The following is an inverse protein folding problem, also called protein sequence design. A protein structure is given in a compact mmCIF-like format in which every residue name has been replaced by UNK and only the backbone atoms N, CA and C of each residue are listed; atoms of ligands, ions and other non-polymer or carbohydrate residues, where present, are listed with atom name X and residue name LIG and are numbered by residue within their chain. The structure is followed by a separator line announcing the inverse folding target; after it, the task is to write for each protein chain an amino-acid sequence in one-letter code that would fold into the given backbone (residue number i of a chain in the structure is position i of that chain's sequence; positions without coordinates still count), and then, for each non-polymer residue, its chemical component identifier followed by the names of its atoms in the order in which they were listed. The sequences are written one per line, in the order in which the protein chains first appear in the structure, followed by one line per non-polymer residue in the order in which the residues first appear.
data_IF_814789381697
#
_entry.id   IF_814789381697
#
_cell.length_a   1.000
_cell.length_b   1.000
_cell.length_c   1.000
_cell.angle_alpha   90.00
_cell.angle_beta   90.00
_cell.angle_gamma   90.00
#
_symmetry.space_group_name_H-M   'P 1'
#
loop_
_entity.id
_entity.type
_entity.pdbx_description
1 polymer ?
#
# COMPACT_ATOMS: atom_id res chain seq x y z
N UNK A 1 -7.19 2.37 27.32
CA UNK A 1 -6.55 3.14 25.90
C UNK A 1 -6.55 2.09 25.04
N UNK A 2 -7.24 1.42 24.02
CA UNK A 2 -7.16 -0.15 23.41
C UNK A 2 -5.80 0.68 21.99
N UNK A 3 -4.86 0.16 22.83
CA UNK A 3 -3.57 0.18 21.83
C UNK A 3 -3.42 0.07 20.74
N UNK A 4 -4.20 -0.97 20.06
CA UNK A 4 -4.11 -1.58 18.67
C UNK A 4 -4.94 -0.77 17.69
N UNK A 5 -5.71 0.80 17.96
CA UNK A 5 -5.85 1.47 16.83
C UNK A 5 -4.66 2.62 16.43
N UNK A 6 -4.78 2.64 15.33
CA UNK A 6 -3.19 3.50 14.61
C UNK A 6 -4.05 4.79 14.52
N UNK A 7 -3.19 5.91 14.97
CA UNK A 7 -3.76 7.39 14.17
C UNK A 7 -2.83 7.69 13.38
N UNK A 8 -2.17 7.03 12.92
CA UNK A 8 -1.35 6.96 11.39
C UNK A 8 -1.88 6.36 10.21
N UNK A 9 -1.57 6.51 9.39
CA UNK A 9 -1.84 6.45 8.32
C UNK A 9 -0.90 6.58 6.51
N UNK A 10 -0.80 5.90 5.90
CA UNK A 10 0.33 5.67 4.82
C UNK A 10 -1.02 6.05 3.63
N UNK A 11 -0.90 7.17 2.39
CA UNK A 11 -1.50 7.12 1.39
C UNK A 11 -0.53 7.55 0.77
N UNK A 12 -0.65 6.78 -1.20
CA UNK A 12 -0.29 7.34 -2.23
C UNK A 12 -1.11 8.31 -3.13
N UNK A 13 -0.59 9.44 -3.54
CA UNK A 13 -1.39 10.57 -4.06
C UNK A 13 -1.27 10.23 -5.68
N UNK A 14 -2.30 9.65 -6.64
CA UNK A 14 -2.90 9.64 -7.38
C UNK A 14 -2.37 10.29 -8.49
N UNK A 15 -1.51 10.46 -9.28
CA UNK A 15 -1.13 10.83 -10.59
C UNK A 15 -1.71 10.11 -11.89
N UNK A 16 -1.80 8.82 -11.85
CA UNK A 16 -1.91 8.20 -13.09
C UNK A 16 -2.90 7.13 -12.74
N UNK A 17 -4.33 7.72 -12.11
CA UNK A 17 -5.58 6.72 -11.74
C UNK A 17 -6.34 6.60 -13.14
N UNK A 18 -6.46 4.78 -13.29
CA UNK A 18 -6.60 4.09 -14.67
C UNK A 18 -7.13 2.96 -14.58
N UNK A 19 -7.74 2.25 -15.17
CA UNK A 19 -8.14 0.87 -15.56
C UNK A 19 -6.48 -0.19 -15.67
N UNK A 20 -6.13 -0.67 -14.68
CA UNK A 20 -5.15 -1.49 -14.71
C UNK A 20 -5.43 -3.00 -15.74
N UNK A 21 -4.87 -3.35 -17.02
CA UNK A 21 -5.65 -4.11 -17.39
C UNK A 21 -4.84 -5.82 -16.73
N UNK A 22 -3.75 -5.23 -16.06
CA UNK A 22 -2.57 -6.26 -16.12
C UNK A 22 -3.73 -7.25 -14.44
N UNK A 23 -3.90 -6.28 -13.76
CA UNK A 23 -4.72 -6.72 -12.14
C UNK A 23 -6.33 -6.95 -13.09
N UNK A 24 -6.96 -6.34 -13.93
CA UNK A 24 -8.43 -6.41 -14.54
C UNK A 24 -8.74 -7.86 -14.75
N UNK A 25 -7.82 -9.04 -15.25
CA UNK A 25 -7.87 -10.12 -15.08
C UNK A 25 -8.50 -10.70 -14.06
N UNK A 26 -8.22 -10.72 -13.22
CA UNK A 26 -8.60 -11.12 -11.73
C UNK A 26 -9.06 -9.88 -10.69
N UNK A 27 -9.20 -8.70 -10.89
CA UNK A 27 -9.75 -8.02 -10.34
C UNK A 27 -11.15 -7.33 -10.65
N UNK A 28 -12.54 -7.58 -10.38
CA UNK A 28 -13.78 -7.47 -11.12
C UNK A 28 -14.05 -6.58 -10.23
N UNK A 29 -13.60 -5.29 -9.58
CA UNK A 29 -14.31 -4.07 -8.86
C UNK A 29 -13.39 -3.38 -10.44
N UNK A 30 -12.73 -3.67 -11.02
CA UNK A 30 -12.13 -2.38 -12.55
C UNK A 30 -13.38 -2.60 -13.27
N UNK A 31 -13.65 -1.61 -14.06
CA UNK A 31 -14.33 -1.48 -14.52
C UNK A 31 -14.29 -0.25 -16.34
N UNK A 32 -14.14 -0.03 -17.21
CA UNK A 32 -14.21 0.22 -18.20
C UNK A 32 -15.03 1.69 -18.41
N UNK A 33 -14.54 3.05 -18.22
CA UNK A 33 -15.45 4.35 -18.66
C UNK A 33 -15.29 4.58 -19.63
N UNK A 34 -16.27 5.22 -20.51
CA UNK A 34 -16.05 6.01 -21.78
C UNK A 34 -15.94 7.68 -21.48
N UNK A 35 -15.54 7.89 -20.16
CA UNK A 35 -15.03 9.04 -19.75
C UNK A 35 -13.33 9.15 -20.09
N UNK A 36 -12.89 10.77 -20.17
CA UNK A 36 -11.68 10.45 -20.21
C UNK A 36 -10.32 10.30 -19.40
N UNK A 37 -9.52 9.65 -19.41
CA UNK A 37 -8.46 9.46 -18.70
C UNK A 37 -8.47 10.54 -17.14
N UNK A 38 -8.10 12.23 -18.10
CA UNK A 38 -8.21 12.93 -17.30
C UNK A 38 -9.05 13.65 -16.33
N UNK A 39 -10.46 13.11 -16.75
CA UNK A 39 -11.70 13.55 -16.23
C UNK A 39 -11.52 12.62 -14.74
N UNK A 40 -11.25 10.82 -15.21
CA UNK A 40 -11.19 10.15 -13.88
C UNK A 40 -10.08 10.41 -13.21
N UNK A 41 -8.74 10.74 -13.75
CA UNK A 41 -7.79 11.35 -12.58
C UNK A 41 -8.02 12.71 -12.21
N UNK A 42 -8.83 13.70 -12.65
CA UNK A 42 -8.91 15.00 -11.73
C UNK A 42 -10.03 14.01 -10.58
N UNK A 43 -10.93 13.58 -10.71
CA UNK A 43 -11.94 13.01 -10.25
C UNK A 43 -11.66 12.11 -8.49
N UNK A 44 -10.37 11.20 -9.12
CA UNK A 44 -9.77 10.64 -7.92
C UNK A 44 -8.99 11.06 -7.35
N UNK A 45 -8.15 12.38 -7.88
CA UNK A 45 -7.34 13.25 -6.63
C UNK A 45 -7.92 13.85 -6.09
N UNK A 46 -9.33 14.66 -6.13
CA UNK A 46 -10.43 15.33 -5.44
C UNK A 46 -10.95 14.71 -4.62
N UNK A 47 -11.29 13.00 -5.02
CA UNK A 47 -11.40 12.44 -3.80
C UNK A 47 -10.89 11.87 -3.01
N UNK A 48 -9.36 11.62 -3.52
CA UNK A 48 -8.09 11.08 -2.11
C UNK A 48 -8.32 12.67 -1.63
N UNK A 49 -8.02 13.96 -2.07
CA UNK A 49 -7.60 14.89 -1.28
C UNK A 49 -9.06 15.55 0.04
N UNK A 50 -9.71 14.88 -0.27
CA UNK A 50 -11.43 15.04 0.26
C UNK A 50 -10.93 14.08 1.43
N UNK A 51 -10.25 12.97 0.77
CA UNK A 51 -10.39 11.34 2.41
C UNK A 51 -9.08 11.96 3.06
N UNK A 52 -8.22 12.41 2.18
CA UNK A 52 -7.04 12.59 3.60
C UNK A 52 -7.70 14.11 4.32
N UNK A 53 -7.94 15.12 4.18
CA UNK A 53 -8.63 16.29 4.60
C UNK A 53 -9.47 15.66 6.10
N UNK A 54 -10.31 14.68 5.54
CA UNK A 54 -11.47 14.02 6.33
C UNK A 54 -11.14 13.41 7.88
N UNK A 55 -9.84 12.50 7.20
CA UNK A 55 -8.85 12.08 8.19
C UNK A 55 -8.37 13.29 9.07
N UNK A 56 -7.58 13.92 8.64
CA UNK A 56 -6.81 14.95 9.61
C UNK A 56 -7.44 15.59 10.09
N UNK A 57 -8.82 15.95 9.66
CA UNK A 57 -9.95 16.51 10.79
C UNK A 57 -10.38 15.32 11.83
N UNK A 58 -10.40 14.22 11.60
CA UNK A 58 -10.75 13.52 12.50
C UNK A 58 -9.47 12.77 13.41
N UNK A 59 -8.31 13.94 13.61
CA UNK A 59 -7.10 13.81 14.05
C UNK A 59 -6.29 12.14 13.88
N UNK A 60 -6.30 11.80 12.46
CA UNK A 60 -5.42 11.12 12.31
C UNK A 60 -4.33 11.45 11.16
N UNK A 61 -3.26 11.50 11.39
CA UNK A 61 -2.32 11.76 10.77
C UNK A 61 -1.63 11.01 9.35
N UNK A 62 -2.32 11.06 8.74
CA UNK A 62 -1.41 11.37 6.81
C UNK A 62 -0.35 11.36 6.27
N UNK A 63 0.11 10.52 6.07
CA UNK A 63 1.62 10.60 5.53
C UNK A 63 1.29 10.60 4.44
N UNK A 64 1.23 11.28 3.31
CA UNK A 64 1.18 11.31 1.63
C UNK A 64 2.36 11.40 0.94
N UNK A 65 2.80 9.95 0.43
CA UNK A 65 3.84 9.65 -0.96
C UNK A 65 3.38 10.68 -1.75
N UNK A 66 4.27 11.00 -2.45
CA UNK A 66 3.75 11.51 -4.00
C UNK A 66 4.54 10.85 -4.72
N UNK A 67 3.73 10.15 -5.70
CA UNK A 67 3.69 9.49 -6.93
C UNK A 67 4.31 10.24 -8.12
N UNK A 68 5.15 9.98 -9.23
CA UNK A 68 5.49 10.61 -10.13
C UNK A 68 5.04 9.86 -11.49
N UNK A 69 5.01 10.40 -12.70
CA UNK A 69 5.14 9.64 -14.02
C UNK A 69 5.93 8.48 -14.31
N UNK A 70 6.88 8.45 -13.90
CA UNK A 70 7.90 7.04 -14.19
C UNK A 70 7.76 6.03 -14.29
N UNK A 71 6.69 5.78 -14.20
CA UNK A 71 6.41 4.18 -14.10
C UNK A 71 4.57 4.20 -14.49
N UNK A 72 4.58 2.87 -15.03
CA UNK A 72 3.13 2.82 -15.71
C UNK A 72 1.93 2.34 -14.66
N UNK A 73 2.52 2.54 -13.54
CA UNK A 73 1.38 1.87 -12.19
C UNK A 73 0.45 2.46 -11.38
N UNK A 74 -0.40 2.68 -12.00
CA UNK A 74 -1.93 2.92 -11.95
C UNK A 74 -2.60 2.79 -10.58
N UNK A 75 -2.43 1.48 -9.91
CA UNK A 75 -2.64 0.84 -8.61
C UNK A 75 -1.65 1.22 -7.60
N UNK A 76 -0.41 2.25 -8.11
CA UNK A 76 -0.06 2.86 -6.90
C UNK A 76 -0.32 3.57 -5.49
N UNK A 77 -1.80 3.77 -5.94
CA UNK A 77 -2.67 4.68 -5.07
C UNK A 77 -2.58 3.92 -3.67
N UNK A 78 -2.72 2.23 -3.49
CA UNK A 78 -2.68 0.87 -2.78
C UNK A 78 -1.09 0.56 -2.19
N UNK A 79 -1.57 1.53 -1.17
CA UNK A 79 0.01 1.10 -0.67
C UNK A 79 -0.19 -0.33 0.03
N UNK A 80 -1.29 -0.48 0.61
CA UNK A 80 -1.71 -1.89 1.28
C UNK A 80 -1.55 -3.02 1.08
N UNK A 81 -1.08 -3.07 0.09
CA UNK A 81 -0.66 -4.46 -1.17
C UNK A 81 1.10 -4.77 -0.97
N UNK A 82 1.69 -3.96 -1.14
CA UNK A 82 2.91 -4.26 -0.95
C UNK A 82 3.77 -3.65 0.52
N UNK A 83 3.36 -3.07 1.67
CA UNK A 83 4.03 -3.01 2.47
C UNK A 83 2.79 -3.34 4.08
N UNK A 84 3.45 -3.56 5.15
CA UNK A 84 2.86 -2.91 6.66
C UNK A 84 3.88 -2.62 7.60
N UNK A 85 3.18 -2.13 8.39
CA UNK A 85 3.63 -1.67 9.91
C UNK A 85 3.83 -2.27 11.02
N UNK A 86 3.67 -3.09 12.06
CA UNK A 86 3.83 -3.50 12.92
C UNK A 86 4.45 -2.84 14.56
N UNK A 87 3.74 -2.98 15.91
CA UNK A 87 4.59 -2.63 16.84
C UNK A 87 5.78 -3.22 16.99
N UNK A 88 6.48 -2.60 17.27
CA UNK A 88 8.01 -2.58 17.85
C UNK A 88 8.81 -2.14 16.84
N UNK A 89 8.60 -1.25 15.95
CA UNK A 89 9.34 -0.83 14.77
C UNK A 89 9.72 -1.89 13.40
N UNK A 90 8.43 -2.64 13.34
CA UNK A 90 8.74 -3.20 12.17
C UNK A 90 7.98 -3.32 10.83
N UNK A 91 8.65 -2.92 9.80
CA UNK A 91 8.49 -2.59 8.54
C UNK A 91 8.44 -4.13 7.72
N UNK A 92 7.74 -4.19 6.51
CA UNK A 92 7.32 -6.02 6.14
C UNK A 92 7.56 -5.04 4.85
N UNK A 93 8.02 -5.79 3.77
CA UNK A 93 7.99 -5.19 2.51
C UNK A 93 6.99 -7.13 2.01
N UNK A 94 6.54 -6.96 0.84
CA UNK A 94 5.40 -7.76 0.29
C UNK A 94 5.72 -8.16 -1.11
N UNK A 95 6.01 -9.34 -1.64
CA UNK A 95 5.56 -9.75 -3.09
C UNK A 95 4.36 -9.82 -3.59
N UNK A 96 4.79 -9.14 -5.10
CA UNK A 96 3.42 -8.51 -5.30
C UNK A 96 3.32 -9.66 -6.93
N UNK A 97 2.10 -10.28 -7.20
CA UNK A 97 2.05 -10.89 -8.39
C UNK A 97 2.00 -10.23 -9.42
N UNK A 98 1.20 -8.86 -9.27
CA UNK A 98 1.10 -8.30 -11.13
C UNK A 98 2.70 -7.46 -10.93
N UNK A 99 2.80 -7.59 -12.58
CA UNK A 99 4.65 -7.58 -12.61
C UNK A 99 4.26 -5.77 -12.64
N UNK A 100 3.57 -4.78 -12.92
CA UNK A 100 3.61 -3.76 -13.30
C UNK A 100 3.28 -2.71 -11.70
N UNK A 101 2.89 -3.96 -10.37
CA UNK A 101 2.77 -3.78 -9.30
C UNK A 101 3.97 -3.79 -8.64
N UNK A 102 5.46 -4.46 -8.81
CA UNK A 102 6.86 -4.39 -8.75
C UNK A 102 6.99 -2.92 -8.72
N UNK A 103 6.78 -2.35 -9.69
CA UNK A 103 7.22 -1.31 -9.89
C UNK A 103 7.19 -0.04 -8.95
N UNK A 104 5.72 -0.16 -8.19
CA UNK A 104 5.66 0.82 -6.90
C UNK A 104 6.42 0.48 -6.06
N UNK A 105 6.58 -0.99 -5.43
CA UNK A 105 7.58 -1.21 -4.52
C UNK A 105 8.83 -0.73 -4.79
N UNK A 106 9.62 -1.31 -5.77
CA UNK A 106 11.05 -0.08 -6.30
C UNK A 106 10.85 1.04 -5.90
N UNK A 107 9.63 1.91 -6.11
CA UNK A 107 9.25 3.51 -6.59
C UNK A 107 9.60 3.94 -4.86
N UNK A 108 8.72 3.39 -4.02
CA UNK A 108 8.76 3.72 -2.49
C UNK A 108 9.47 3.37 -1.40
N UNK A 109 9.78 1.83 -1.93
CA UNK A 109 10.44 1.76 -0.89
C UNK A 109 11.72 2.08 0.07
N UNK A 110 12.63 2.84 -0.62
CA UNK A 110 13.56 3.86 0.05
C UNK A 110 12.41 4.87 0.44
N UNK A 111 11.95 5.60 0.26
CA UNK A 111 10.77 6.79 1.04
C UNK A 111 10.41 6.41 2.09
N UNK A 112 9.68 5.34 2.58
CA UNK A 112 9.07 4.10 3.26
C UNK A 112 10.15 3.95 4.46
N UNK A 113 10.98 3.79 3.69
CA UNK A 113 11.47 2.87 5.22
C UNK A 113 13.06 3.93 5.69
N UNK A 114 12.84 5.14 5.03
CA UNK A 114 13.74 6.59 5.19
C UNK A 114 12.78 7.15 6.42
N UNK A 115 11.20 7.16 6.01
CA UNK A 115 10.20 7.43 6.75
C UNK A 115 10.11 7.25 8.21
N UNK A 116 10.26 5.67 8.12
CA UNK A 116 10.25 4.96 9.25
C UNK A 116 11.26 4.67 10.30
N UNK A 117 12.25 4.85 9.39
CA UNK A 117 13.63 5.01 10.18
C UNK A 117 13.63 6.66 11.02
N UNK A 118 13.38 7.69 10.42
CA UNK A 118 13.28 8.65 11.27
C UNK A 118 12.62 8.50 11.96
N UNK A 119 10.99 7.87 11.75
CA UNK A 119 9.89 7.47 13.35
C UNK A 119 10.52 7.36 14.29
N UNK A 120 11.15 6.25 13.89
CA UNK A 120 11.64 5.34 15.37
C UNK A 120 12.72 5.96 15.45
N UNK A 121 13.56 6.47 15.13
CA UNK A 121 14.87 7.40 15.89
C UNK A 121 14.64 8.78 16.46
N UNK A 122 12.89 9.48 16.28
CA UNK A 122 12.57 10.18 17.11
C UNK A 122 11.54 9.91 18.13
N UNK A 123 11.24 8.12 18.37
CA UNK A 123 10.79 7.32 19.23
C UNK A 123 11.80 6.53 20.31
N UNK A 124 12.94 6.76 20.05
CA UNK A 124 13.84 6.31 20.80
C UNK A 124 14.29 4.69 20.45
N UNK A 125 13.58 4.13 19.28
CA UNK A 125 13.40 3.30 18.86
C UNK A 125 14.33 2.27 17.81
N UNK A 126 14.63 1.03 17.53
CA UNK A 126 15.36 0.71 15.95
C UNK A 126 13.96 0.61 14.92
N UNK A 127 14.34 0.35 13.71
CA UNK A 127 13.63 -0.61 12.66
C UNK A 127 13.89 -1.82 12.54
N UNK A 128 13.21 -2.27 12.40
CA UNK A 128 13.78 -3.79 11.63
C UNK A 128 12.41 -3.85 10.64
N UNK A 129 13.26 -4.58 9.39
CA UNK A 129 12.90 -4.49 7.83
C UNK A 129 13.01 -6.12 7.64
N UNK A 130 11.94 -6.24 7.33
CA UNK A 130 11.11 -8.09 6.74
C UNK A 130 11.25 -7.89 5.22
N UNK A 131 11.90 -8.21 4.34
CA UNK A 131 11.91 -8.08 3.09
C UNK A 131 11.68 -9.75 2.41
N UNK A 132 10.58 -9.72 1.31
CA UNK A 132 10.72 -11.19 0.96
C UNK A 132 10.00 -10.65 -0.43
N UNK A 133 10.55 -9.52 -1.04
CA UNK A 133 10.58 -9.20 -2.09
C UNK A 133 11.22 -10.52 -3.59
N UNK A 134 12.12 -11.28 -2.58
CA UNK A 134 12.76 -12.60 -3.38
C UNK A 134 12.21 -13.40 -3.95
N UNK A 135 11.10 -13.73 -3.27
CA UNK A 135 10.46 -14.68 -3.62
C UNK A 135 9.65 -14.77 -4.97
N UNK A 136 9.45 -13.75 -5.29
CA UNK A 136 9.03 -13.10 -6.60
C UNK A 136 9.73 -13.61 -8.05
N UNK A 137 11.04 -14.06 -7.34
CA UNK A 137 11.97 -15.08 -8.25
C UNK A 137 11.25 -16.27 -8.46
N UNK A 138 10.48 -17.06 -7.72
CA UNK A 138 9.70 -18.42 -7.09
C UNK A 138 8.31 -18.74 -7.61
N UNK A 139 8.12 -17.91 -7.90
CA UNK A 139 6.73 -17.31 -8.17
C UNK A 139 5.69 -17.81 -6.78
N UNK A 140 6.48 -16.59 -5.50
CA UNK A 140 5.45 -16.80 -4.09
C UNK A 140 5.08 -15.65 -3.66
N UNK A 141 3.93 -14.90 -4.10
CA UNK A 141 2.91 -13.65 -3.33
C UNK A 141 2.46 -13.97 -2.87
N UNK A 142 2.57 -12.44 -1.53
CA UNK A 142 1.80 -11.75 -0.55
C UNK A 142 1.39 -10.57 -0.94
N UNK A 143 0.06 -10.57 -1.32
CA UNK A 143 -0.03 -8.70 -1.43
C UNK A 143 -1.02 -8.12 -0.21
N UNK A 144 0.02 -8.35 0.81
CA UNK A 144 -0.22 -7.48 2.07
C UNK A 144 -1.85 -7.70 2.67
N UNK A 145 -2.02 -6.57 3.29
CA UNK A 145 -3.40 -6.57 3.58
C UNK A 145 -3.97 -6.58 3.04
N UNK A 146 -4.32 -6.62 1.49
CA UNK A 146 -5.43 -7.08 0.49
C UNK A 146 -5.95 -8.33 0.25
N UNK A 147 -4.56 -9.21 0.57
CA UNK A 147 -5.03 -10.47 0.79
C UNK A 147 -4.42 -11.10 2.40
N UNK A 148 -4.58 -9.97 3.55
CA UNK A 148 -4.47 -10.75 4.52
C UNK A 148 -5.06 -9.91 5.55
N UNK A 149 -5.81 -10.26 6.79
CA UNK A 149 -6.55 -9.24 7.77
C UNK A 149 -5.54 -9.78 9.36
N UNK A 150 -5.11 -8.80 9.94
CA UNK A 150 -3.93 -8.89 11.03
C UNK A 150 -4.82 -8.70 12.18
N UNK A 151 -5.08 -9.89 12.94
CA UNK A 151 -5.90 -9.68 14.50
C UNK A 151 -4.92 -9.47 15.13
N UNK A 152 -4.45 -8.51 15.69
CA UNK A 152 -3.04 -7.31 16.92
C UNK A 152 -3.42 -8.45 17.84
N UNK A 153 -4.48 -8.41 18.71
CA UNK A 153 -5.02 -8.86 19.52
C UNK A 153 -4.56 -9.83 20.11
N UNK A 154 -4.67 -10.97 19.15
CA UNK A 154 -5.12 -12.94 19.14
C UNK A 154 -3.82 -13.18 18.60
N UNK A 155 -2.83 -11.98 17.49
CA UNK A 155 -1.78 -12.27 17.35
C UNK A 155 -1.86 -13.29 16.15
N UNK A 156 -2.65 -13.09 15.54
CA UNK A 156 -3.61 -14.16 14.59
C UNK A 156 -3.35 -13.50 12.92
N UNK A 157 -2.72 -13.70 11.97
CA UNK A 157 -3.14 -13.19 10.64
C UNK A 157 -4.25 -14.54 9.68
N UNK A 158 -4.98 -14.21 8.76
CA UNK A 158 -5.86 -14.36 8.63
C UNK A 158 -5.63 -14.49 6.91
N UNK A 159 -5.72 -15.17 6.33
CA UNK A 159 -5.02 -14.94 4.87
C UNK A 159 -6.03 -15.79 4.21
N UNK A 160 -6.51 -15.49 2.96
CA UNK A 160 -7.35 -15.85 1.75
C UNK A 160 -6.59 -16.80 0.69
N UNK A 161 -6.04 -17.93 0.60
CA UNK A 161 -5.09 -18.06 -0.40
C UNK A 161 -5.47 -17.68 -1.96
N UNK A 162 -4.64 -17.68 -2.76
CA UNK A 162 -5.11 -17.49 -4.23
C UNK A 162 -3.67 -17.32 -4.82
N UNK A 163 -3.98 -16.52 -6.14
CA UNK A 163 -2.56 -16.37 -7.01
C UNK A 163 -1.81 -15.14 -6.15
N UNK A 164 -2.59 -14.30 -5.40
CA UNK A 164 -1.88 -13.19 -4.49
C UNK A 164 -1.64 -13.84 -3.50
N UNK A 165 -1.47 -14.91 -2.97
CA UNK A 165 -1.14 -15.70 -1.37
C UNK A 165 -1.11 -16.56 -1.74
N UNK A 166 0.64 -17.00 -1.61
CA UNK A 166 0.66 -18.44 -1.11
C UNK A 166 0.92 -18.82 0.11
N UNK A 167 1.56 -20.36 0.22
CA UNK A 167 1.20 -21.24 1.71
C UNK A 167 2.84 -20.99 2.06
#
# INVERSE_FOLDING_TARGET
MYKHTTNEVVMVQPVMFMHNAETAVNNKYQNTSNESSHKIQERALKEFNELVNKLNIKGVNVSVLKDNLSSSAPDSIFPNNWFSTHEGGHLVFYPMYARNRREEVEKFKHEITEMMKRKQIKEGRGLKIYDSLSFEYTDKFLEGTGSMVIDRKNRTAYCSLSPRADK
#
